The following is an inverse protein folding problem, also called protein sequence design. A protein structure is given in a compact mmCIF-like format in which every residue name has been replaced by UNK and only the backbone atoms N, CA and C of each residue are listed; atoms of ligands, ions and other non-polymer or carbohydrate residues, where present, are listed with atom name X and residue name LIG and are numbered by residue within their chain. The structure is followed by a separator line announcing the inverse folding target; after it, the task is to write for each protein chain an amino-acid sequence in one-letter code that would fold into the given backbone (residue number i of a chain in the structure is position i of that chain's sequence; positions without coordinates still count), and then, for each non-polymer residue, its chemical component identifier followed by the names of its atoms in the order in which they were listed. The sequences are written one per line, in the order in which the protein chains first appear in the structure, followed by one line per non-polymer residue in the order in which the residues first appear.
data_IF_280358842473
#
_entry.id   IF_280358842473
#
_cell.length_a   1.000
_cell.length_b   1.000
_cell.length_c   1.000
_cell.angle_alpha   90.00
_cell.angle_beta   90.00
_cell.angle_gamma   90.00
#
_symmetry.space_group_name_H-M   'P 1'
#
loop_
_entity.id
_entity.type
_entity.pdbx_description
1 polymer ?
#
# COMPACT_ATOMS: atom_id res chain seq x y z
N UNK A 1 6.56 12.84 -10.53
CA UNK A 1 7.86 12.17 -11.29
C UNK A 1 8.34 11.01 -10.26
N UNK A 2 9.22 9.58 -10.83
CA UNK A 2 9.93 8.81 -9.85
C UNK A 2 11.25 9.57 -9.77
N UNK A 3 11.78 9.40 -8.47
CA UNK A 3 12.78 10.21 -8.44
C UNK A 3 14.19 9.49 -8.91
N UNK A 4 13.96 8.00 -9.78
CA UNK A 4 15.27 7.71 -10.40
C UNK A 4 14.77 7.48 -11.95
N UNK A 5 15.36 7.34 -13.16
CA UNK A 5 15.26 7.15 -14.38
C UNK A 5 14.88 5.61 -13.96
N UNK A 6 15.48 4.59 -13.28
CA UNK A 6 15.41 2.69 -13.38
C UNK A 6 14.28 2.90 -13.12
N UNK A 7 12.97 3.90 -11.95
CA UNK A 7 11.74 3.32 -11.32
C UNK A 7 10.91 3.88 -12.68
N UNK A 8 11.17 5.05 -13.70
CA UNK A 8 10.60 5.61 -14.52
C UNK A 8 10.38 4.57 -15.95
N UNK A 9 11.59 3.84 -15.81
CA UNK A 9 11.79 2.77 -16.94
C UNK A 9 10.88 1.61 -16.55
N UNK A 10 11.17 0.96 -15.11
CA UNK A 10 10.16 0.01 -14.74
C UNK A 10 8.53 0.32 -14.77
N UNK A 11 8.38 1.61 -14.17
CA UNK A 11 6.69 1.80 -14.34
C UNK A 11 5.96 2.36 -15.64
N UNK A 12 7.12 2.70 -16.97
CA UNK A 12 6.17 2.55 -18.48
C UNK A 12 6.74 0.60 -18.74
N UNK A 13 7.26 -0.01 -18.89
CA UNK A 13 7.54 -1.61 -18.34
C UNK A 13 6.40 -2.00 -17.92
N UNK A 14 5.71 -1.73 -16.67
CA UNK A 14 4.32 -2.35 -16.36
C UNK A 14 3.26 -2.08 -16.72
N UNK A 15 3.47 -0.34 -17.25
CA UNK A 15 2.49 -0.09 -18.14
C UNK A 15 1.87 -0.58 -19.48
N UNK A 16 3.43 -0.47 -19.91
CA UNK A 16 3.40 -1.75 -21.48
C UNK A 16 3.19 -3.39 -21.11
N UNK A 17 3.10 -3.95 -20.12
CA UNK A 17 2.80 -4.88 -19.70
C UNK A 17 0.84 -5.53 -19.68
N UNK A 18 0.94 -4.31 -18.61
CA UNK A 18 -0.86 -4.12 -18.80
C UNK A 18 -1.38 -4.10 -20.12
N UNK A 19 -1.35 -2.71 -20.76
CA UNK A 19 -1.51 -2.64 -22.20
C UNK A 19 -1.61 -3.96 -23.39
N UNK A 20 -0.48 -5.03 -22.75
CA UNK A 20 -0.65 -5.30 -23.55
C UNK A 20 -1.08 -6.91 -23.43
N UNK A 21 -1.18 -7.25 -22.13
CA UNK A 21 -1.86 -7.74 -21.28
C UNK A 21 -3.48 -8.35 -21.47
N UNK A 22 -4.05 -6.99 -21.10
CA UNK A 22 -5.51 -6.44 -21.27
C UNK A 22 -5.80 -6.10 -22.63
N UNK A 23 -5.34 -5.73 -24.01
CA UNK A 23 -5.60 -5.92 -25.19
C UNK A 23 -5.51 -7.20 -25.71
N UNK A 24 -4.71 -8.56 -25.35
CA UNK A 24 -5.07 -9.67 -25.48
C UNK A 24 -6.11 -10.17 -24.71
N UNK A 25 -6.15 -10.03 -23.57
CA UNK A 25 -7.29 -10.44 -22.85
C UNK A 25 -8.18 -9.74 -21.87
N UNK A 26 -9.02 -8.59 -22.12
CA UNK A 26 -9.63 -7.70 -21.26
C UNK A 26 -10.27 -7.92 -19.86
N UNK A 27 -10.08 -7.43 -19.06
CA UNK A 27 -10.72 -7.65 -17.77
C UNK A 27 -12.03 -7.35 -17.55
N UNK A 28 -13.18 -8.59 -17.75
CA UNK A 28 -14.32 -8.50 -17.55
C UNK A 28 -15.23 -8.62 -16.38
N UNK A 29 -14.40 -8.64 -15.62
CA UNK A 29 -15.13 -9.12 -14.09
C UNK A 29 -15.65 -7.43 -13.46
N UNK A 30 -16.30 -7.50 -12.58
CA UNK A 30 -16.94 -5.92 -12.27
C UNK A 30 -16.21 -5.43 -11.03
N UNK A 31 -16.23 -4.08 -11.10
CA UNK A 31 -15.74 -3.56 -10.29
C UNK A 31 -15.81 -4.03 -8.98
N UNK A 32 -15.07 -3.84 -7.71
CA UNK A 32 -15.45 -3.96 -6.45
C UNK A 32 -15.52 -2.71 -5.71
N UNK A 33 -16.63 -2.41 -5.00
CA UNK A 33 -16.58 -1.01 -4.32
C UNK A 33 -16.37 -1.26 -2.98
N UNK A 34 -14.82 -1.02 -2.62
CA UNK A 34 -14.65 -1.10 -0.77
C UNK A 34 -15.10 -0.74 -0.13
N UNK A 35 -15.73 0.72 0.00
CA UNK A 35 -16.57 1.59 0.72
C UNK A 35 -16.05 2.01 1.45
N UNK A 36 -15.90 2.26 2.62
CA UNK A 36 -14.90 2.72 4.01
C UNK A 36 -13.69 1.61 4.49
N UNK A 37 -13.80 0.36 3.77
CA UNK A 37 -12.74 -0.42 3.52
C UNK A 37 -11.12 -0.34 3.06
N UNK A 38 -11.46 0.58 2.05
CA UNK A 38 -10.90 1.46 1.06
C UNK A 38 -9.63 1.98 1.81
N UNK A 39 -9.98 3.01 2.90
CA UNK A 39 -9.20 3.39 3.85
C UNK A 39 -8.58 2.76 5.00
N UNK A 40 -9.72 2.14 5.76
CA UNK A 40 -9.76 1.48 6.73
C UNK A 40 -8.95 0.55 6.51
N UNK A 41 -8.44 -0.15 5.58
CA UNK A 41 -7.67 -1.99 5.51
C UNK A 41 -6.90 -1.65 4.25
N UNK A 42 -7.49 -1.30 2.95
CA UNK A 42 -6.90 -1.73 1.50
C UNK A 42 -5.71 -0.59 1.37
N UNK A 43 -5.70 0.99 2.00
CA UNK A 43 -4.63 1.77 1.51
C UNK A 43 -3.26 1.23 2.52
N UNK A 44 -4.07 0.42 3.33
CA UNK A 44 -2.41 -0.32 3.98
C UNK A 44 -1.24 -0.33 3.45
N UNK A 45 -0.02 -0.03 3.45
CA UNK A 45 1.52 -0.76 2.94
C UNK A 45 1.25 -2.02 2.92
N UNK A 46 0.32 -2.89 3.55
CA UNK A 46 0.67 -4.69 3.61
C UNK A 46 -0.42 -4.83 1.87
N UNK A 47 -1.41 -4.23 2.21
CA UNK A 47 -2.36 -5.08 1.05
C UNK A 47 -2.09 -4.27 -0.34
N UNK A 48 -1.68 -2.69 -0.07
CA UNK A 48 -1.08 -2.20 -1.94
C UNK A 48 0.07 -2.82 -2.18
N UNK A 49 0.96 -3.36 -1.22
CA UNK A 49 2.36 -3.98 -1.83
C UNK A 49 1.80 -5.69 -2.53
N UNK A 50 1.25 -6.32 -1.38
CA UNK A 50 0.11 -7.37 -1.93
C UNK A 50 -0.12 -7.57 -3.28
N UNK A 51 -1.15 -6.63 -3.41
CA UNK A 51 -2.26 -6.17 -4.84
C UNK A 51 -1.22 -5.92 -6.04
N UNK A 52 -0.02 -5.30 -5.82
CA UNK A 52 0.92 -5.13 -6.82
C UNK A 52 1.50 -6.17 -7.13
N UNK A 53 2.20 -7.08 -6.05
CA UNK A 53 2.47 -8.59 -6.27
C UNK A 53 2.19 -9.48 -7.08
N UNK A 54 0.11 -9.37 -6.82
CA UNK A 54 -0.49 -10.51 -7.29
C UNK A 54 -0.85 -9.99 -8.85
N UNK A 55 -0.30 -8.51 -9.14
CA UNK A 55 -0.52 -7.84 -10.74
C UNK A 55 0.70 -8.19 -11.12
N UNK A 56 2.21 -8.44 -10.69
CA UNK A 56 3.05 -8.98 -11.07
C UNK A 56 3.25 -10.92 -11.66
N UNK A 57 2.34 -11.04 -10.67
CA UNK A 57 2.20 -12.54 -10.64
C UNK A 57 1.22 -12.83 -11.88
N UNK A 58 -0.11 -12.35 -12.23
CA UNK A 58 -1.17 -12.50 -13.54
C UNK A 58 -0.05 -12.30 -14.40
N UNK A 59 0.79 -10.89 -14.27
CA UNK A 59 1.91 -10.64 -16.10
C UNK A 59 2.81 -12.09 -16.32
N UNK A 60 3.48 -12.65 -15.05
CA UNK A 60 4.17 -13.87 -15.31
C UNK A 60 3.58 -14.67 -15.40
N UNK A 61 2.38 -15.18 -15.64
CA UNK A 61 1.28 -16.00 -15.78
C UNK A 61 0.70 -16.44 -17.15
N UNK A 62 0.86 -14.93 -17.70
CA UNK A 62 0.51 -14.73 -19.05
C UNK A 62 1.67 -14.48 -20.05
N UNK A 63 2.80 -15.08 -19.45
CA UNK A 63 4.31 -15.58 -20.39
C UNK A 63 5.25 -13.84 -20.33
N UNK A 64 4.66 -12.74 -19.57
CA UNK A 64 5.31 -11.61 -19.45
C UNK A 64 6.50 -11.64 -18.72
N UNK A 65 8.01 -11.69 -18.77
CA UNK A 65 8.51 -11.84 -17.57
C UNK A 65 8.67 -10.40 -16.50
N UNK A 66 7.85 -10.13 -15.85
CA UNK A 66 8.26 -9.15 -14.88
C UNK A 66 8.73 -9.47 -13.42
N UNK A 67 9.58 -8.98 -13.49
CA UNK A 67 10.38 -9.60 -11.29
C UNK A 67 9.64 -8.67 -11.08
N UNK A 68 9.02 -9.13 -9.48
CA UNK A 68 8.23 -8.20 -8.74
C UNK A 68 9.23 -7.40 -8.03
N UNK A 69 10.86 -7.65 -7.62
CA UNK A 69 11.80 -7.44 -7.11
C UNK A 69 12.27 -5.66 -7.58
N UNK A 70 11.47 -5.70 -8.88
CA UNK A 70 11.61 -3.86 -9.12
C UNK A 70 10.76 -2.99 -9.13
N UNK A 71 9.90 -3.75 -8.24
CA UNK A 71 9.06 -2.37 -7.48
C UNK A 71 9.37 -2.16 -6.02
N UNK A 72 10.56 -3.19 -5.74
CA UNK A 72 10.96 -2.87 -4.49
C UNK A 72 11.23 -1.29 -4.07
N UNK A 73 11.85 -0.40 -5.17
CA UNK A 73 11.99 0.76 -4.92
C UNK A 73 11.29 1.96 -4.72
N UNK A 74 9.97 1.37 -5.44
CA UNK A 74 8.46 2.35 -5.38
C UNK A 74 7.89 1.89 -3.79
N UNK A 75 7.70 0.71 -3.37
CA UNK A 75 7.57 0.41 -2.04
C UNK A 75 8.42 1.42 -0.98
N UNK A 76 9.51 1.73 -0.99
CA UNK A 76 10.40 2.04 -0.02
C UNK A 76 10.19 3.37 -0.34
N UNK A 77 10.11 4.48 -1.19
CA UNK A 77 10.07 5.89 -1.94
C UNK A 77 8.68 6.11 -1.01
N UNK A 78 7.38 4.92 -1.21
CA UNK A 78 6.09 5.61 -0.97
C UNK A 78 5.55 5.17 0.31
N UNK A 79 6.43 3.69 0.86
CA UNK A 79 5.93 3.31 2.21
C UNK A 79 7.26 3.13 2.95
N UNK A 80 8.13 4.13 3.31
CA UNK A 80 9.22 4.09 3.33
C UNK A 80 9.61 3.43 5.09
N UNK A 81 10.12 2.69 5.49
CA UNK A 81 10.38 1.95 6.41
C UNK A 81 10.65 3.01 7.33
N UNK A 82 10.08 3.52 8.76
CA UNK A 82 10.56 3.80 9.73
C UNK A 82 11.47 3.35 10.70
N UNK A 83 11.16 1.95 11.28
CA UNK A 83 12.09 1.12 12.12
C UNK A 83 11.38 -0.19 11.85
N UNK A 84 12.24 -1.38 13.02
CA UNK A 84 11.83 -2.83 13.35
C UNK A 84 12.18 -2.85 14.59
N UNK A 85 11.59 -3.97 15.35
CA UNK A 85 11.83 -3.90 16.31
C UNK A 85 11.42 -5.59 17.00
N UNK A 86 12.25 -6.20 18.00
CA UNK A 86 11.63 -7.55 18.13
C UNK A 86 11.23 -7.40 20.20
N UNK A 87 10.22 -7.58 20.26
CA UNK A 87 9.60 -7.84 21.86
C UNK A 87 9.18 -9.51 21.77
N UNK A 88 9.74 -9.69 22.83
CA UNK A 88 8.99 -11.22 23.48
C UNK A 88 9.00 -12.19 22.17
N UNK A 89 9.73 -11.82 21.07
CA UNK A 89 9.36 -13.18 20.28
C UNK A 89 8.64 -12.59 18.33
N UNK A 90 8.01 -11.38 19.20
CA UNK A 90 7.08 -10.55 18.14
C UNK A 90 7.77 -9.71 17.16
N UNK A 91 8.30 -9.70 16.46
CA UNK A 91 8.93 -8.91 15.46
C UNK A 91 7.43 -7.39 15.16
N UNK A 92 7.88 -6.57 15.42
CA UNK A 92 7.32 -5.14 14.87
C UNK A 92 7.59 -4.32 13.86
N UNK A 93 6.62 -4.20 12.64
CA UNK A 93 7.64 -2.99 11.38
C UNK A 93 6.61 -1.46 11.88
N UNK A 94 7.44 -0.77 11.64
CA UNK A 94 6.41 0.72 11.09
C UNK A 94 6.79 1.03 9.76
N UNK A 95 6.18 1.56 9.27
CA UNK A 95 6.09 2.13 7.82
C UNK A 95 5.10 3.42 7.58
N UNK A 96 5.98 4.40 6.93
CA UNK A 96 4.28 5.81 6.31
C UNK A 96 3.61 4.51 5.62
N UNK A 97 2.47 5.46 5.38
CA UNK A 97 1.03 4.88 5.32
C UNK A 97 0.49 6.03 4.19
N UNK A 98 -0.18 6.08 3.44
CA UNK A 98 -1.21 6.85 2.57
C UNK A 98 -1.82 7.32 3.80
N UNK A 99 -2.28 8.51 4.26
CA UNK A 99 -3.50 9.24 4.48
C UNK A 99 -4.09 9.97 3.14
N UNK A 100 -5.41 9.54 2.81
CA UNK A 100 -5.94 10.33 1.92
C UNK A 100 -6.40 11.90 2.42
N UNK A 101 -5.88 12.60 2.23
CA UNK A 101 -6.34 14.11 3.06
C UNK A 101 -7.67 14.34 2.82
N UNK A 102 -8.26 14.88 3.56
CA UNK A 102 -9.84 15.61 3.08
C UNK A 102 -9.66 17.12 2.46
N UNK A 103 -10.65 16.86 1.47
CA UNK A 103 -10.40 18.02 0.48
C UNK A 103 -11.39 19.47 1.70
N UNK A 104 -10.53 20.13 1.65
CA UNK A 104 -11.35 21.66 2.34
C UNK A 104 -11.77 22.55 1.25
N UNK A 105 -11.13 22.26 -0.07
CA UNK A 105 -11.95 23.32 -0.64
C UNK A 105 -11.09 23.16 -2.49
N UNK A 106 -11.84 23.49 -3.51
CA UNK A 106 -11.49 23.31 -5.37
C UNK A 106 -11.75 24.92 -5.38
N UNK A 107 -10.39 25.27 -6.34
CA UNK A 107 -10.33 26.43 -6.90
C UNK A 107 -10.25 25.86 -8.34
N UNK A 108 -10.74 27.14 -9.00
CA UNK A 108 -10.25 26.79 -10.83
C UNK A 108 -9.30 28.11 -11.15
N UNK A 109 -8.15 27.57 -11.60
CA UNK A 109 -6.36 28.07 -12.01
C UNK A 109 -6.83 28.17 -13.64
N UNK A 110 -6.17 29.32 -14.10
CA UNK A 110 -5.71 29.12 -15.74
C UNK A 110 -5.20 27.75 -15.94
N UNK A 111 -4.63 26.73 -15.19
CA UNK A 111 -4.04 25.72 -15.73
C UNK A 111 -4.52 24.13 -15.51
N UNK A 112 -5.95 24.28 -14.45
CA UNK A 112 -6.95 23.72 -14.12
C UNK A 112 -7.92 23.70 -12.98
N UNK A 113 -7.23 22.74 -11.89
CA UNK A 113 -8.49 23.01 -10.97
C UNK A 113 -7.15 22.78 -9.85
N UNK A 114 -6.63 23.67 -8.93
CA UNK A 114 -6.71 23.28 -7.77
C UNK A 114 -7.46 22.87 -6.78
N UNK A 115 -6.83 22.11 -5.63
CA UNK A 115 -7.11 21.89 -4.67
C UNK A 115 -6.51 21.81 -3.35
N UNK A 116 -7.07 21.92 -2.45
CA UNK A 116 -6.85 22.23 -0.85
C UNK A 116 -7.12 21.47 -0.18
N UNK A 117 -6.04 20.64 0.44
CA UNK A 117 -6.54 19.54 1.26
C UNK A 117 -5.62 19.39 2.96
N UNK A 118 -6.68 19.09 3.73
CA UNK A 118 -5.74 19.08 5.20
C UNK A 118 -4.99 18.03 5.51
N UNK A 119 -3.24 18.52 5.59
CA UNK A 119 -2.27 17.86 5.72
C UNK A 119 -1.61 17.36 6.94
N UNK A 120 -3.08 18.20 7.84
CA UNK A 120 -2.25 17.84 9.18
C UNK A 120 -2.27 16.75 9.82
N UNK A 121 -2.49 15.52 8.99
CA UNK A 121 -2.92 14.39 9.86
C UNK A 121 -1.58 13.49 8.78
N UNK A 122 -0.73 12.87 9.28
CA UNK A 122 -0.34 11.57 9.05
C UNK A 122 -0.20 10.01 9.14
N UNK A 123 -0.15 9.08 8.35
CA UNK A 123 -0.63 7.57 8.60
C UNK A 123 0.56 7.06 8.95
N UNK A 124 0.69 5.96 9.64
CA UNK A 124 1.64 5.00 10.35
C UNK A 124 1.26 3.44 9.49
N UNK A 125 1.63 2.59 9.63
CA UNK A 125 1.18 0.94 9.25
C UNK A 125 2.08 0.94 10.93
N UNK A 126 1.16 -0.07 11.34
CA UNK A 126 1.93 -0.93 12.17
C UNK A 126 1.74 -2.66 11.90
N UNK A 127 3.13 -3.39 11.57
CA UNK A 127 2.52 -4.28 11.67
C UNK A 127 3.55 -5.48 12.36
N UNK A 128 2.70 -6.70 12.63
CA UNK A 128 3.23 -7.42 13.40
C UNK A 128 3.59 -8.85 13.06
N UNK A 129 4.69 -9.37 13.47
CA UNK A 129 5.21 -10.80 12.75
C UNK A 129 4.97 -11.75 13.46
N UNK A 130 4.49 -12.79 14.15
CA UNK A 130 5.02 -13.96 15.47
C UNK A 130 3.69 -13.70 16.66
N UNK A 131 2.82 -12.40 16.25
CA UNK A 131 2.25 -12.34 17.29
C UNK A 131 0.98 -12.78 17.80
N UNK A 132 0.27 -14.02 18.68
CA UNK A 132 -0.48 -14.21 19.20
C UNK A 132 -1.81 -13.31 19.49
N UNK A 133 -2.83 -13.54 18.87
CA UNK A 133 -3.72 -12.23 18.70
C UNK A 133 -4.26 -12.44 19.93
N UNK A 134 -4.49 -13.16 20.60
CA UNK A 134 -4.61 -13.23 22.27
C UNK A 134 -3.99 -12.49 23.66
N UNK A 135 -2.13 -12.42 23.27
CA UNK A 135 -1.10 -12.10 23.97
C UNK A 135 -1.03 -10.64 24.02
N UNK A 136 -0.95 -10.23 22.89
CA UNK A 136 -0.57 -9.12 22.34
C UNK A 136 -1.68 -7.80 22.26
N UNK A 137 -1.44 -6.65 23.06
CA UNK A 137 -2.42 -5.61 22.33
C UNK A 137 -1.26 -4.80 22.20
N UNK A 138 -1.58 -3.93 20.58
CA UNK A 138 -0.36 -2.64 20.40
C UNK A 138 -1.63 -1.28 20.65
N UNK A 139 -0.97 -0.53 21.25
CA UNK A 139 -1.01 0.90 21.49
C UNK A 139 0.13 2.07 20.86
N UNK A 140 -0.95 3.12 20.60
CA UNK A 140 0.25 3.94 20.18
C UNK A 140 -0.97 5.03 21.45
N UNK A 141 -0.02 6.38 21.82
CA UNK A 141 -0.11 6.97 23.09
C UNK A 141 -1.03 6.42 24.10
N UNK A 142 -0.96 5.57 24.77
CA UNK A 142 -1.69 4.94 25.54
C UNK A 142 -3.63 4.09 24.92
N UNK A 143 -3.43 4.52 23.30
CA UNK A 143 -4.47 3.73 23.19
C UNK A 143 -4.55 2.72 21.82
N UNK A 144 -5.12 1.72 22.09
CA UNK A 144 -5.64 0.43 21.77
C UNK A 144 -5.66 1.05 20.00
N UNK A 145 -4.29 0.14 19.23
CA UNK A 145 -4.79 0.26 17.65
C UNK A 145 -5.49 -1.21 17.40
N UNK A 146 -6.71 -0.95 16.06
CA UNK A 146 -7.39 -2.05 15.95
C UNK A 146 -6.34 -2.46 15.04
N UNK A 147 -6.03 -4.48 14.87
CA UNK A 147 -4.99 -5.17 14.75
C UNK A 147 -6.15 -5.72 13.31
N UNK A 148 -5.81 -5.94 12.14
CA UNK A 148 -6.13 -6.55 11.24
C UNK A 148 -5.84 -8.05 11.14
N UNK A 149 -6.39 -9.07 10.84
CA UNK A 149 -5.67 -10.15 10.32
C UNK A 149 -5.22 -9.92 8.72
N UNK A 150 -4.07 -10.96 8.75
CA UNK A 150 -3.97 -10.81 6.93
C UNK A 150 -4.23 -12.40 6.53
N UNK A 151 -4.24 -12.25 5.58
CA UNK A 151 -4.17 -14.13 4.64
C UNK A 151 -3.21 -14.65 5.32
N UNK A 152 -2.13 -14.44 6.02
CA UNK A 152 -1.00 -15.03 6.94
C UNK A 152 -1.05 -15.04 8.17
N UNK A 153 -1.72 -16.01 9.10
CA UNK A 153 -2.13 -15.69 10.47
C UNK A 153 -1.23 -15.21 11.13
N UNK A 154 -0.15 -15.58 10.64
CA UNK A 154 1.25 -14.79 11.87
C UNK A 154 1.51 -13.34 11.60
N UNK A 155 0.38 -12.91 10.89
CA UNK A 155 0.79 -11.20 10.41
C UNK A 155 -0.70 -10.42 10.94
N UNK A 156 -0.59 -9.27 11.22
CA UNK A 156 -1.08 -8.66 11.88
C UNK A 156 -0.75 -6.87 11.43
N UNK A 157 -1.57 -6.19 11.38
CA UNK A 157 -1.59 -4.96 10.85
C UNK A 157 -2.65 -4.14 11.05
N UNK A 158 -2.27 -2.80 11.56
CA UNK A 158 -3.47 -1.49 11.85
C UNK A 158 -2.64 -0.45 11.36
N UNK A 159 -3.87 0.58 11.09
CA UNK A 159 -3.74 2.07 11.01
C UNK A 159 -3.19 2.87 11.86
N UNK A 160 -2.09 3.97 12.29
CA UNK A 160 -2.32 5.04 13.24
C UNK A 160 -2.33 6.24 11.92
N UNK A 161 -2.93 7.39 12.99
CA UNK A 161 -2.65 8.72 11.92
C UNK A 161 -3.12 9.19 13.69
#
# INVERSE_FOLDING_TARGET
MPPHYQMAMVQSLLVRSLVARFWDEPLRAPLIRHGANLHGRYLLPHFLIHDIAEVAADLRAYGIEFDTSWLDPFTEFRFPRIGTAVFGGVEIELRGAIEPWNVLGEESTAGGMARYVDSSVERIQVRLIGADRQRFIVTANGQPIPMLGTDNPDVQVGGVR
#
